data_IF_019632704064
#
_entry.id   IF_019632704064
#
_cell.length_a   1.000
_cell.length_b   1.000
_cell.length_c   1.000
_cell.angle_alpha   90.00
_cell.angle_beta   90.00
_cell.angle_gamma   90.00
#
_symmetry.space_group_name_H-M   'P 1'
#
loop_
_entity.id
_entity.type
_entity.pdbx_description
1 polymer ?
#
# COMPACT_ATOMS: atom_id res chain seq x y z
N UNK A 1 15.77 -23.23 45.97
CA UNK A 1 15.89 -23.56 44.96
C UNK A 1 15.12 -24.10 43.79
N UNK A 2 13.74 -23.31 43.88
CA UNK A 2 12.62 -23.58 42.90
C UNK A 2 13.20 -22.19 41.87
N UNK A 3 13.70 -21.13 42.18
CA UNK A 3 14.30 -19.70 41.57
C UNK A 3 15.18 -20.39 40.27
N UNK A 4 16.28 -21.04 40.48
CA UNK A 4 16.96 -21.35 39.39
C UNK A 4 17.04 -21.62 37.69
N UNK A 5 15.45 -22.38 38.21
CA UNK A 5 15.01 -23.36 36.61
C UNK A 5 14.27 -21.76 35.87
N UNK A 6 13.34 -21.22 36.81
CA UNK A 6 12.78 -20.05 36.14
C UNK A 6 13.61 -19.26 35.17
N UNK A 7 14.85 -19.24 35.25
CA UNK A 7 15.83 -17.74 34.33
C UNK A 7 16.14 -18.59 33.41
N UNK A 8 16.44 -19.82 33.34
CA UNK A 8 16.70 -20.25 31.95
C UNK A 8 16.13 -20.32 30.97
N UNK A 9 14.70 -21.37 31.38
CA UNK A 9 13.55 -20.78 30.31
C UNK A 9 12.85 -19.68 29.60
N UNK A 10 13.52 -18.44 30.37
CA UNK A 10 13.20 -17.07 30.15
C UNK A 10 14.15 -16.47 28.99
N UNK A 11 15.40 -16.80 29.30
CA UNK A 11 16.71 -16.69 28.25
C UNK A 11 16.54 -17.17 26.91
N UNK A 12 16.34 -18.34 26.92
CA UNK A 12 15.70 -18.96 25.95
C UNK A 12 14.59 -18.82 24.93
N UNK A 13 13.87 -18.74 25.61
CA UNK A 13 12.33 -17.70 24.90
C UNK A 13 12.24 -16.60 24.20
N UNK A 14 13.27 -15.57 24.90
CA UNK A 14 13.80 -14.78 24.49
C UNK A 14 14.78 -14.83 23.58
N UNK A 15 15.27 -15.33 22.94
CA UNK A 15 16.52 -15.78 21.90
C UNK A 15 15.78 -16.14 20.67
N UNK A 16 14.89 -17.07 21.17
CA UNK A 16 13.98 -18.07 19.73
C UNK A 16 13.17 -16.32 19.35
N UNK A 17 12.68 -15.73 19.91
CA UNK A 17 11.46 -14.67 19.72
C UNK A 17 12.31 -13.72 19.01
N UNK A 18 13.60 -12.96 19.21
CA UNK A 18 14.31 -12.40 18.42
C UNK A 18 14.91 -12.67 17.28
N UNK A 19 15.37 -14.27 17.07
CA UNK A 19 15.27 -14.83 16.03
C UNK A 19 14.09 -14.79 14.84
N UNK A 20 13.11 -14.82 15.57
CA UNK A 20 11.65 -14.65 14.28
C UNK A 20 11.12 -13.74 13.76
N UNK A 21 11.32 -12.68 15.15
CA UNK A 21 11.29 -11.06 14.27
C UNK A 21 12.55 -10.49 13.71
N UNK A 22 13.88 -11.06 13.88
CA UNK A 22 14.38 -10.83 12.59
C UNK A 22 14.46 -10.98 11.47
N UNK A 23 14.00 -12.13 11.71
CA UNK A 23 13.03 -13.09 10.13
C UNK A 23 12.49 -12.07 9.44
N UNK A 24 11.21 -11.66 10.23
CA UNK A 24 10.28 -10.83 9.72
C UNK A 24 10.57 -9.97 9.39
N UNK A 25 11.11 -9.04 9.86
CA UNK A 25 11.88 -7.40 9.61
C UNK A 25 12.64 -7.85 8.12
N UNK A 26 13.46 -8.98 7.99
CA UNK A 26 14.37 -8.84 6.83
C UNK A 26 13.39 -9.50 5.73
N UNK A 27 12.02 -10.21 5.84
CA UNK A 27 11.16 -10.45 5.12
C UNK A 27 10.67 -9.06 4.76
N UNK A 28 9.79 -8.58 5.73
CA UNK A 28 9.41 -6.94 5.46
C UNK A 28 10.14 -6.25 4.35
N UNK A 29 11.19 -5.92 4.65
CA UNK A 29 12.20 -5.30 3.98
C UNK A 29 12.85 -5.70 2.31
N UNK A 30 12.75 -7.19 2.65
CA UNK A 30 12.95 -7.92 1.41
C UNK A 30 11.91 -7.50 0.59
N UNK A 31 10.58 -8.05 1.04
CA UNK A 31 9.77 -7.39 0.16
C UNK A 31 9.60 -5.82 -0.22
N UNK A 32 9.90 -5.36 0.61
CA UNK A 32 9.93 -3.55 0.20
C UNK A 32 10.93 -3.40 -1.31
N UNK A 33 12.28 -4.05 -0.84
CA UNK A 33 13.28 -3.73 -1.64
C UNK A 33 12.56 -4.70 -3.24
N UNK A 34 12.19 -5.56 -3.57
CA UNK A 34 11.17 -5.96 -4.76
C UNK A 34 10.30 -5.37 -4.94
N UNK A 35 9.55 -4.74 -4.53
CA UNK A 35 8.08 -3.65 -4.93
C UNK A 35 9.06 -2.28 -5.36
N UNK A 36 10.52 -1.93 -4.85
CA UNK A 36 11.01 -0.41 -5.14
C UNK A 36 11.82 -1.44 -6.61
N UNK A 37 12.29 -2.46 -6.64
CA UNK A 37 12.65 -2.93 -7.54
C UNK A 37 11.54 -2.86 -9.08
N UNK A 38 10.52 -3.71 -8.72
CA UNK A 38 9.56 -3.40 -9.81
C UNK A 38 9.16 -2.23 -9.99
N UNK A 39 8.88 -1.37 -9.10
CA UNK A 39 8.63 0.27 -9.33
C UNK A 39 9.46 0.82 -10.40
N UNK A 40 11.10 0.52 -9.81
CA UNK A 40 12.12 0.76 -10.41
C UNK A 40 12.68 0.73 -12.28
N UNK A 41 11.82 -0.63 -12.54
CA UNK A 41 11.63 -1.12 -13.67
C UNK A 41 10.44 -0.99 -14.13
N UNK A 42 9.37 -0.40 -13.95
CA UNK A 42 8.10 0.16 -14.38
C UNK A 42 8.07 1.47 -15.08
N UNK A 43 8.80 1.97 -13.76
CA UNK A 43 9.02 3.65 -14.18
C UNK A 43 10.25 3.94 -15.54
N UNK A 44 11.65 2.66 -15.55
CA UNK A 44 12.51 2.41 -16.73
C UNK A 44 11.54 2.27 -18.02
N UNK A 45 10.73 1.23 -17.47
CA UNK A 45 10.37 0.89 -19.19
C UNK A 45 8.90 1.75 -19.63
N UNK A 46 8.03 2.83 -18.46
CA UNK A 46 7.53 4.07 -19.17
C UNK A 46 8.93 5.00 -19.70
N UNK A 47 9.69 5.28 -19.20
CA UNK A 47 11.23 6.38 -19.69
C UNK A 47 11.52 6.08 -20.99
N UNK A 48 11.70 4.78 -21.03
CA UNK A 48 12.47 4.05 -22.12
C UNK A 48 11.58 4.40 -23.47
N UNK A 49 10.01 3.65 -22.96
CA UNK A 49 9.10 4.13 -24.19
C UNK A 49 8.84 5.32 -24.89
N UNK A 50 9.01 6.78 -23.86
CA UNK A 50 8.56 7.74 -24.11
C UNK A 50 9.65 8.42 -25.17
N UNK A 51 11.03 7.77 -25.24
CA UNK A 51 12.26 7.74 -26.13
C UNK A 51 11.71 7.67 -27.49
N UNK A 52 11.14 6.81 -27.80
CA UNK A 52 10.74 6.84 -28.97
C UNK A 52 9.62 7.72 -29.97
N UNK A 53 9.84 9.15 -29.33
CA UNK A 53 9.00 10.32 -30.17
C UNK A 53 8.97 10.03 -31.51
N UNK A 54 6.87 10.09 -31.30
CA UNK A 54 6.47 9.30 -32.88
C UNK A 54 6.72 10.70 -34.09
N UNK A 55 6.88 10.55 -35.19
CA UNK A 55 6.32 11.60 -35.45
C UNK A 55 5.40 12.37 -35.40
N UNK A 56 5.90 14.19 -35.40
CA UNK A 56 4.39 15.45 -35.04
C UNK A 56 3.66 14.75 -36.02
N UNK A 57 2.50 14.63 -35.73
CA UNK A 57 1.28 14.48 -36.35
C UNK A 57 0.30 13.76 -35.77
N UNK A 58 0.54 12.70 -35.08
CA UNK A 58 -0.73 11.60 -34.51
C UNK A 58 -1.01 12.17 -33.02
N UNK A 59 -1.95 12.52 -32.30
CA UNK A 59 -1.65 12.70 -30.94
C UNK A 59 -2.61 11.00 -30.86
N UNK A 60 -1.95 9.95 -30.38
CA UNK A 60 -1.96 8.40 -30.40
C UNK A 60 -0.59 9.08 -28.76
N UNK A 61 -1.37 9.54 -28.03
CA UNK A 61 -0.61 8.98 -26.51
C UNK A 61 -1.69 7.13 -26.51
N UNK A 62 -0.88 6.44 -26.89
CA UNK A 62 -1.23 5.14 -27.19
C UNK A 62 -2.18 4.48 -25.84
N UNK A 63 -3.30 3.70 -26.32
CA UNK A 63 -3.90 3.34 -24.92
C UNK A 63 -2.95 2.32 -23.88
N UNK A 64 -1.93 1.82 -24.36
CA UNK A 64 -1.05 1.55 -23.57
C UNK A 64 0.15 2.12 -22.57
N UNK A 65 0.30 3.67 -22.83
CA UNK A 65 1.00 4.07 -22.12
C UNK A 65 -0.04 4.89 -20.80
N UNK A 66 -1.24 5.14 -21.14
CA UNK A 66 -2.15 5.26 -19.85
C UNK A 66 -2.04 4.03 -19.22
N UNK A 67 -2.15 2.95 -19.28
CA UNK A 67 -2.67 1.42 -18.82
C UNK A 67 -1.03 1.41 -17.58
N UNK A 68 0.08 1.67 -18.37
CA UNK A 68 0.69 1.49 -17.89
C UNK A 68 1.20 3.11 -16.67
N UNK A 69 0.85 3.84 -17.01
CA UNK A 69 0.79 4.56 -15.59
C UNK A 69 -0.19 4.21 -14.84
N UNK A 70 -1.30 3.75 -14.76
CA UNK A 70 -2.27 3.43 -13.89
C UNK A 70 -1.84 2.03 -13.02
N UNK A 71 -1.08 1.50 -14.02
CA UNK A 71 -0.31 0.11 -13.36
C UNK A 71 0.67 0.62 -11.84
N UNK A 72 1.16 1.61 -12.21
CA UNK A 72 2.78 2.59 -11.68
C UNK A 72 1.98 2.61 -10.30
N UNK A 73 0.94 3.50 -10.72
CA UNK A 73 0.36 4.31 -9.42
C UNK A 73 -0.23 3.40 -8.48
N UNK A 74 -1.03 2.62 -9.17
CA UNK A 74 -1.81 1.08 -8.38
C UNK A 74 -0.71 0.84 -7.25
N UNK A 75 0.64 -0.17 -7.73
CA UNK A 75 2.01 -0.36 -7.18
C UNK A 75 2.46 0.07 -6.56
N UNK A 76 2.74 1.49 -6.66
CA UNK A 76 3.00 2.69 -5.63
C UNK A 76 2.18 2.73 -4.26
N UNK A 77 1.29 2.57 -4.36
CA UNK A 77 0.26 2.77 -4.02
C UNK A 77 -0.03 1.71 -2.73
N UNK A 78 0.27 0.25 -3.46
CA UNK A 78 0.57 -0.80 -2.62
C UNK A 78 1.84 -1.04 -1.84
N UNK A 79 3.01 -0.28 -2.73
CA UNK A 79 3.80 -0.11 -1.79
C UNK A 79 3.81 0.38 -0.73
N UNK A 80 3.26 1.63 -0.62
CA UNK A 80 3.11 2.69 0.44
C UNK A 80 2.13 1.61 1.52
N UNK A 81 1.15 1.43 1.06
CA UNK A 81 0.10 0.82 2.51
C UNK A 81 1.02 -0.33 3.14
N UNK A 82 2.42 -1.05 2.09
CA UNK A 82 2.68 -2.19 2.77
C UNK A 82 3.66 -1.93 3.79
N UNK A 83 4.41 -0.94 3.13
CA UNK A 83 5.33 -0.12 4.34
C UNK A 83 4.32 0.29 5.83
N UNK A 84 3.26 1.41 5.73
CA UNK A 84 2.86 1.73 6.66
C UNK A 84 2.34 0.56 7.64
N UNK A 85 1.86 -1.06 7.36
CA UNK A 85 1.60 -2.31 7.83
C UNK A 85 2.88 -2.17 8.57
N UNK A 86 4.03 -2.55 7.90
CA UNK A 86 5.18 -3.28 8.32
C UNK A 86 5.78 -1.96 9.79
N UNK A 87 5.42 -0.87 9.07
CA UNK A 87 5.50 -0.23 10.45
C UNK A 87 4.73 -0.33 11.37
N UNK A 88 2.98 -0.31 11.60
CA UNK A 88 2.47 -0.80 12.46
C UNK A 88 2.67 -2.20 13.34
N UNK A 89 3.71 -2.96 12.17
CA UNK A 89 3.62 -4.62 12.82
C UNK A 89 5.07 -3.98 13.74
N UNK A 90 6.12 -3.50 13.33
CA UNK A 90 7.71 -2.96 14.20
C UNK A 90 6.57 -1.82 14.95
N UNK A 91 5.91 -1.37 15.09
CA UNK A 91 5.31 -0.56 16.65
C UNK A 91 4.41 -1.48 17.48
N UNK A 92 3.84 -2.37 16.64
CA UNK A 92 3.16 -3.69 17.46
C UNK A 92 3.94 -4.46 19.08
N UNK A 93 5.29 -4.92 17.89
CA UNK A 93 6.50 -5.54 18.13
C UNK A 93 7.21 -4.97 19.37
N UNK A 94 7.46 -3.15 19.50
CA UNK A 94 8.27 -2.64 20.60
C UNK A 94 7.50 -2.60 21.58
N UNK A 95 5.89 -2.43 21.64
CA UNK A 95 4.90 -2.35 22.59
C UNK A 95 4.88 -3.82 23.46
N UNK A 96 5.00 -5.06 22.55
CA UNK A 96 4.38 -6.43 22.89
C UNK A 96 5.64 -7.14 23.91
N UNK A 97 6.71 -6.84 24.20
CA UNK A 97 7.90 -6.96 24.93
C UNK A 97 7.15 -7.38 26.26
N UNK A 98 6.15 -7.05 26.98
CA UNK A 98 5.14 -7.37 28.14
C UNK A 98 4.11 -8.01 28.31
N UNK A 99 3.16 -8.02 26.79
CA UNK A 99 2.26 -8.60 26.27
C UNK A 99 1.60 -8.80 24.90
N UNK A 100 2.46 -10.17 24.35
CA UNK A 100 1.89 -11.03 23.50
C UNK A 100 0.92 -10.93 22.91
N UNK A 101 -0.23 -11.15 23.41
CA UNK A 101 -1.52 -10.68 23.33
C UNK A 101 -1.66 -9.63 21.69
N UNK A 102 -0.94 -8.53 22.24
CA UNK A 102 -1.39 -7.30 21.31
C UNK A 102 -0.36 -7.46 20.17
N UNK A 103 0.39 -9.01 19.81
CA UNK A 103 0.80 -9.23 18.30
C UNK A 103 0.10 -10.19 17.57
N UNK A 104 -1.02 -10.07 17.84
CA UNK A 104 -1.81 -11.31 17.64
C UNK A 104 -2.85 -10.48 16.36
N UNK A 105 -3.14 -9.04 16.82
CA UNK A 105 -4.10 -8.50 16.10
C UNK A 105 -3.43 -7.97 14.60
N UNK A 106 -2.20 -7.38 14.23
CA UNK A 106 -1.54 -7.69 13.41
C UNK A 106 -1.22 -8.29 12.40
N UNK A 107 -1.00 -9.38 12.89
CA UNK A 107 -0.89 -11.04 12.44
C UNK A 107 -2.22 -11.71 12.00
N UNK A 108 -3.20 -11.25 12.37
CA UNK A 108 -4.43 -11.72 11.63
C UNK A 108 -4.89 -10.42 10.33
N UNK A 109 -4.78 -9.45 10.86
CA UNK A 109 -4.74 -8.02 9.79
C UNK A 109 -3.97 -8.66 8.58
N UNK A 110 -2.88 -8.85 8.75
CA UNK A 110 -1.45 -8.72 7.54
C UNK A 110 -1.70 -10.08 6.62
N UNK A 111 -2.41 -11.09 6.71
CA UNK A 111 -2.49 -12.04 5.85
C UNK A 111 -4.05 -11.21 5.28
N UNK A 112 -4.75 -10.65 5.50
CA UNK A 112 -5.95 -9.58 5.03
C UNK A 112 -5.59 -9.18 4.09
N UNK A 113 -4.39 -7.82 4.35
CA UNK A 113 -4.17 -7.46 3.57
C UNK A 113 -3.82 -8.25 1.96
N UNK A 114 -2.64 -8.96 2.34
CA UNK A 114 -2.25 -9.48 1.38
C UNK A 114 -3.00 -10.67 -0.07
N UNK A 115 -4.04 -10.79 0.91
CA UNK A 115 -5.36 -11.34 0.04
C UNK A 115 -5.76 -11.14 -0.63
N UNK A 116 -6.16 -9.16 -0.33
CA UNK A 116 -6.64 -8.45 -1.12
C UNK A 116 -6.02 -7.69 -1.78
N UNK A 117 -4.67 -7.45 -1.59
CA UNK A 117 -3.65 -7.31 -2.92
C UNK A 117 -3.65 -7.69 -4.02
N UNK A 118 -3.30 -9.32 -3.87
CA UNK A 118 -3.50 -10.62 -4.37
C UNK A 118 -4.84 -10.67 -5.82
N UNK A 119 -5.80 -10.85 -4.98
CA UNK A 119 -7.03 -10.46 -5.67
C UNK A 119 -7.38 -9.49 -6.41
N UNK A 120 -6.77 -8.28 -6.05
CA UNK A 120 -7.22 -7.34 -6.63
C UNK A 120 -5.95 -7.00 -8.15
N UNK A 121 -5.47 -7.64 -7.60
CA UNK A 121 -3.85 -7.41 -8.58
C UNK A 121 -3.90 -8.72 -10.03
N UNK A 122 -4.41 -9.90 -9.25
CA UNK A 122 -4.24 -10.54 -10.22
C UNK A 122 -5.70 -11.31 -10.58
N UNK A 123 -7.00 -11.27 -9.97
CA UNK A 123 -7.92 -11.69 -10.22
C UNK A 123 -9.20 -10.89 -10.82
N UNK A 124 -8.88 -9.87 -10.02
CA UNK A 124 -10.46 -8.65 -10.13
C UNK A 124 -10.08 -8.10 -11.84
N UNK A 125 -11.63 -8.44 -12.89
CA UNK A 125 -11.63 -7.59 -13.86
C UNK A 125 -11.30 -6.07 -13.60
N UNK A 126 -11.18 -5.37 -14.53
CA UNK A 126 -10.48 -3.99 -14.40
C UNK A 126 -11.71 -3.24 -13.83
N UNK A 127 -13.21 -3.13 -14.17
CA UNK A 127 -14.47 -2.84 -13.72
C UNK A 127 -15.06 -2.83 -12.33
N UNK A 128 -13.91 -3.29 -11.61
CA UNK A 128 -14.49 -3.53 -10.07
C UNK A 128 -12.85 -3.30 -9.19
N UNK A 129 -11.79 -2.74 -10.04
CA UNK A 129 -11.10 -2.64 -9.06
C UNK A 129 -11.39 -1.44 -8.45
N UNK A 130 -11.75 -0.55 -8.54
CA UNK A 130 -12.14 0.72 -7.95
C UNK A 130 -13.00 0.89 -6.41
N UNK A 131 -13.97 -0.31 -6.41
CA UNK A 131 -14.22 -0.40 -5.31
C UNK A 131 -14.08 -1.39 -4.71
N UNK A 132 -13.09 -2.25 -4.85
CA UNK A 132 -12.16 -3.24 -4.22
C UNK A 132 -10.85 -2.28 -3.75
N UNK A 133 -10.61 -1.36 -4.32
CA UNK A 133 -9.49 -0.67 -4.19
C UNK A 133 -10.18 0.29 -2.66
N UNK A 134 -11.30 1.08 -2.78
CA UNK A 134 -12.02 2.00 -1.81
C UNK A 134 -11.85 1.24 -0.91
N UNK A 135 -12.44 -0.05 -0.83
CA UNK A 135 -13.29 -1.06 0.46
C UNK A 135 -11.47 -1.41 1.18
N UNK A 136 -10.15 -1.67 0.41
CA UNK A 136 -9.24 -2.33 0.94
C UNK A 136 -8.36 -1.48 2.09
N UNK A 137 -8.52 0.14 0.74
CA UNK A 137 -7.98 1.41 1.72
C UNK A 137 -8.67 1.45 3.03
N UNK A 138 -10.33 1.51 3.05
CA UNK A 138 -10.93 2.11 4.45
C UNK A 138 -10.24 0.95 5.07
N UNK A 139 -10.33 -0.56 5.19
CA UNK A 139 -9.74 -1.49 5.99
C UNK A 139 -8.78 -0.93 6.55
N UNK A 140 -7.39 -0.85 5.51
CA UNK A 140 -6.37 -0.59 6.09
C UNK A 140 -6.42 0.66 6.96
N UNK A 141 -7.03 1.68 6.78
CA UNK A 141 -7.44 2.82 7.57
C UNK A 141 -7.72 2.64 8.84
N UNK A 142 -9.25 1.56 8.72
CA UNK A 142 -9.65 1.39 10.37
C UNK A 142 -8.44 0.84 10.96
N UNK A 143 -7.56 -0.32 10.42
CA UNK A 143 -6.76 -1.11 11.09
C UNK A 143 -5.68 -0.36 11.72
N UNK A 144 -5.00 0.86 10.66
CA UNK A 144 -3.97 1.67 11.20
C UNK A 144 -4.87 2.63 12.54
N UNK A 145 -5.76 2.80 12.12
CA UNK A 145 -6.56 3.74 13.69
C UNK A 145 -6.94 2.99 14.99
N UNK A 146 -7.00 1.43 14.66
CA UNK A 146 -7.36 1.03 16.23
C UNK A 146 -6.08 0.53 16.40
N UNK A 147 -5.25 0.06 15.61
CA UNK A 147 -3.79 0.25 15.86
C UNK A 147 -3.18 0.89 16.85
N UNK A 148 -3.03 2.05 16.29
CA UNK A 148 -2.30 3.46 16.94
C UNK A 148 -3.07 3.40 18.19
N UNK A 149 -4.40 3.70 18.26
CA UNK A 149 -4.91 4.27 19.33
C UNK A 149 -4.64 2.61 20.27
N UNK A 150 -4.58 1.45 20.26
CA UNK A 150 -4.62 0.39 21.00
C UNK A 150 -2.80 0.79 22.07
N UNK A 151 -2.24 1.48 20.65
CA UNK A 151 -0.83 1.85 21.04
C UNK A 151 -0.54 3.10 22.18
N UNK A 152 -1.19 4.13 21.79
CA UNK A 152 -1.68 5.15 22.69
C UNK A 152 -2.38 4.63 24.25
N UNK A 153 -2.96 3.97 23.80
CA UNK A 153 -3.77 3.33 25.12
C UNK A 153 -2.65 2.54 26.03
N UNK A 154 -1.58 1.97 25.59
CA UNK A 154 -0.63 0.92 26.50
C UNK A 154 -0.34 1.69 26.96
N UNK A 155 0.52 2.92 26.41
CA UNK A 155 1.12 3.96 26.46
C UNK A 155 0.92 4.49 27.06
N UNK A 156 -0.56 5.32 27.66
CA UNK A 156 -0.94 5.74 28.75
C UNK A 156 -0.84 4.99 30.26
N UNK A 157 -1.34 3.65 29.90
CA UNK A 157 -1.15 2.56 31.15
C UNK A 157 -0.16 2.83 32.09
N UNK A 158 0.86 2.67 30.63
CA UNK A 158 2.56 2.81 31.48
C UNK A 158 3.58 3.75 31.87
N UNK A 159 2.78 4.97 31.00
CA UNK A 159 3.22 5.72 31.73
C UNK A 159 2.40 6.12 33.16
N UNK A 160 1.04 6.05 33.70
CA UNK A 160 0.49 5.89 34.73
C UNK A 160 1.15 5.53 35.62
N UNK A 161 1.73 4.00 35.99
CA UNK A 161 2.37 2.90 36.06
C UNK A 161 3.59 3.21 36.76
N UNK A 162 4.40 3.97 35.85
CA UNK A 162 5.54 4.47 35.72
C UNK A 162 5.70 5.52 36.56
N UNK A 163 4.85 6.79 36.93
CA UNK A 163 4.28 8.09 37.19
C UNK A 163 4.28 7.59 39.00
N UNK A 164 3.62 6.63 39.62
CA UNK A 164 3.63 6.04 40.57
C UNK A 164 5.12 5.36 41.59
N UNK A 165 5.66 4.82 40.58
CA UNK A 165 6.64 3.81 41.25
C UNK A 165 8.47 4.95 40.70
N UNK A 166 8.54 6.37 40.46
CA UNK A 166 9.93 6.79 40.05
C UNK A 166 9.73 8.03 40.09
N UNK A 167 9.86 8.53 41.30
CA UNK A 167 9.94 10.20 41.86
C UNK A 167 11.20 10.50 41.46
N UNK A 168 12.03 9.97 40.39
CA UNK A 168 13.43 10.92 40.50
C UNK A 168 15.07 9.83 39.56
N UNK A 169 14.13 9.06 38.52
CA UNK A 169 15.35 8.61 37.37
C UNK A 169 15.17 9.20 36.52
N UNK A 170 16.46 9.51 35.59
CA UNK A 170 17.09 10.23 34.43
C UNK A 170 16.86 9.06 33.28
N UNK A 171 17.43 7.83 33.55
CA UNK A 171 17.55 7.10 32.58
C UNK A 171 16.10 6.42 31.94
N UNK A 172 14.83 7.28 32.16
CA UNK A 172 13.60 7.23 31.70
C UNK A 172 13.30 7.46 30.69
N UNK A 173 13.95 8.89 29.88
CA UNK A 173 13.82 9.52 29.23
C UNK A 173 13.68 8.70 27.36
N UNK A 174 14.50 7.89 27.40
CA UNK A 174 14.45 7.37 26.23
C UNK A 174 13.46 6.55 25.48
N UNK A 175 13.21 5.79 26.33
CA UNK A 175 11.58 4.75 25.86
C UNK A 175 10.42 5.47 25.63
N UNK A 176 10.19 6.39 26.55
CA UNK A 176 9.22 7.62 26.26
C UNK A 176 9.29 8.64 25.32
N UNK A 177 10.20 9.07 24.98
CA UNK A 177 10.67 9.80 23.49
C UNK A 177 10.28 8.98 22.36
N UNK A 178 11.39 7.67 22.34
CA UNK A 178 11.00 6.87 21.10
C UNK A 178 9.41 6.73 21.00
N UNK A 179 8.46 6.41 22.24
CA UNK A 179 6.81 6.06 21.93
C UNK A 179 6.11 7.14 21.24
N UNK A 180 6.40 8.28 22.30
CA UNK A 180 6.18 9.35 21.97
C UNK A 180 6.24 9.98 20.35
N UNK A 181 7.31 9.33 19.73
CA UNK A 181 7.57 9.63 18.16
C UNK A 181 6.56 8.87 17.49
N UNK A 182 6.66 7.81 18.04
CA UNK A 182 6.13 6.63 16.99
C UNK A 182 4.40 7.01 17.25
N UNK A 183 4.11 7.37 17.98
CA UNK A 183 2.32 8.14 18.22
C UNK A 183 2.29 9.18 17.50
N UNK A 184 2.82 10.22 17.64
CA UNK A 184 3.22 10.91 16.71
C UNK A 184 3.17 11.12 14.89
N UNK A 185 4.13 9.67 14.81
CA UNK A 185 3.89 9.69 13.48
C UNK A 185 3.16 8.81 12.71
N UNK A 186 2.19 7.97 13.83
CA UNK A 186 1.26 7.33 13.24
C UNK A 186 -0.10 8.18 12.97
N UNK A 187 -0.12 9.15 14.12
CA UNK A 187 -1.32 10.21 13.86
C UNK A 187 -1.05 11.05 12.86
N UNK A 188 0.14 11.58 12.06
CA UNK A 188 0.36 12.29 11.13
C UNK A 188 0.03 11.29 9.75
N UNK A 189 0.28 9.71 10.16
CA UNK A 189 -0.08 9.12 8.76
C UNK A 189 -1.11 8.99 8.46
N UNK A 190 -2.41 9.29 9.94
CA UNK A 190 -3.79 8.85 10.10
C UNK A 190 -4.46 10.10 9.05
N UNK A 191 -3.94 11.40 9.57
CA UNK A 191 -4.47 12.70 8.67
C UNK A 191 -4.18 12.94 7.62
N UNK A 192 -2.90 12.43 6.97
CA UNK A 192 -2.18 12.43 5.97
C UNK A 192 -3.37 11.63 4.85
N UNK A 193 -3.84 10.19 5.37
CA UNK A 193 -4.88 9.36 4.74
C UNK A 193 -5.96 9.94 4.53
N UNK A 194 -6.15 10.69 5.86
CA UNK A 194 -7.78 11.24 5.53
C UNK A 194 -7.70 12.32 4.75
N UNK A 195 -6.55 13.24 4.23
CA UNK A 195 -6.67 14.06 3.48
C UNK A 195 -6.99 13.42 1.91
N UNK A 196 -5.93 12.72 1.93
CA UNK A 196 -5.48 11.81 0.58
C UNK A 196 -7.24 11.15 -0.26
N UNK A 197 -7.46 10.89 1.26
CA UNK A 197 -8.95 9.71 0.49
C UNK A 197 -9.70 10.47 -0.38
N UNK A 198 -10.40 11.90 0.30
CA UNK A 198 -10.92 12.72 -0.27
C UNK A 198 -10.95 13.43 -1.93
N UNK A 199 -9.46 13.76 -2.15
CA UNK A 199 -8.81 14.38 -2.90
C UNK A 199 -9.00 13.37 -3.92
N UNK A 200 -8.50 12.02 -3.63
CA UNK A 200 -8.38 10.68 -4.77
C UNK A 200 -10.27 10.67 -5.25
N UNK A 201 -11.27 10.87 -4.60
CA UNK A 201 -12.05 10.48 -4.81
C UNK A 201 -13.24 11.31 -5.35
N UNK A 202 -12.66 12.65 -5.35
CA UNK A 202 -13.08 13.57 -5.95
C UNK A 202 -12.87 13.52 -7.58
N UNK A 203 -11.25 13.57 -7.70
CA UNK A 203 -10.47 13.33 -9.16
C UNK A 203 -11.52 12.14 -10.14
N UNK A 204 -11.92 10.22 -9.35
CA UNK A 204 -12.91 10.27 -9.88
C UNK A 204 -14.15 10.17 -10.41
N UNK A 205 -14.44 11.09 -9.63
CA UNK A 205 -16.26 11.16 -10.08
C UNK A 205 -15.94 12.77 -10.81
N UNK A 206 -14.99 13.72 -11.39
CA UNK A 206 -14.70 14.44 -12.62
C UNK A 206 -14.99 13.94 -13.14
N UNK A 207 -13.67 12.62 -13.40
CA UNK A 207 -13.20 12.02 -14.73
C UNK A 207 -14.67 11.01 -15.31
N UNK A 208 -15.77 10.17 -14.59
CA UNK A 208 -16.71 9.93 -14.82
C UNK A 208 -18.02 10.95 -15.19
N UNK A 209 -17.70 12.20 -14.71
CA UNK A 209 -18.88 13.04 -15.34
C UNK A 209 -18.58 14.01 -16.70
N UNK A 210 -17.23 13.81 -17.06
CA UNK A 210 -16.54 14.30 -18.12
C UNK A 210 -16.59 13.33 -19.47
N UNK A 211 -16.76 12.00 -18.77
CA UNK A 211 -16.89 11.24 -20.05
C UNK A 211 -18.63 10.63 -20.30
N UNK A 212 -19.23 11.13 -18.92
CA UNK A 212 -20.93 11.23 -19.47
C UNK A 212 -21.59 11.91 -20.35
N UNK A 213 -20.61 13.61 -19.87
CA UNK A 213 -20.94 14.48 -21.04
C UNK A 213 -20.54 14.94 -22.26
N UNK A 214 -19.53 14.16 -22.85
CA UNK A 214 -19.13 13.77 -23.96
C UNK A 214 -20.05 13.02 -24.44
N UNK A 215 -21.25 13.66 -25.08
CA UNK A 215 -22.53 13.32 -25.62
C UNK A 215 -21.99 12.03 -26.55
N UNK A 216 -22.45 11.04 -26.88
CA UNK A 216 -22.35 10.58 -28.43
C UNK A 216 -22.48 11.25 -29.74
N UNK A 217 -21.64 12.26 -30.24
CA UNK A 217 -21.36 13.11 -31.59
C UNK A 217 -21.76 12.33 -32.47
N UNK A 218 -23.36 12.14 -32.42
CA UNK A 218 -24.11 12.16 -34.14
C UNK A 218 -22.68 11.02 -34.80
N UNK A 219 -22.45 9.73 -34.32
CA UNK A 219 -21.90 8.83 -34.78
C UNK A 219 -22.75 8.37 -36.80
N UNK A 220 -24.34 8.89 -36.43
CA UNK A 220 -25.41 8.52 -37.19
C UNK A 220 -25.27 9.10 -38.46
N UNK A 221 -23.98 10.08 -38.93
CA UNK A 221 -24.16 10.84 -40.08
C UNK A 221 -22.57 10.46 -40.68
N UNK A 222 -21.91 9.79 -39.91
CA UNK A 222 -20.73 9.38 -41.17
C UNK A 222 -20.73 8.31 -41.37
N UNK A 223 -21.77 7.83 -42.87
CA UNK A 223 -21.69 7.33 -43.72
C UNK A 223 -20.50 7.38 -44.73
N UNK A 224 -19.77 6.92 -43.98
CA UNK A 224 -18.25 6.65 -45.43
C UNK A 224 -18.61 6.25 -46.67
N UNK A 225 -18.67 6.86 -47.25
CA UNK A 225 -18.54 6.77 -49.07
C UNK A 225 -17.71 5.36 -49.17
N UNK A 226 -18.67 4.13 -49.64
CA UNK A 226 -17.55 3.02 -50.20
C UNK A 226 -17.43 3.47 -51.25
N UNK A 227 -16.33 3.72 -51.35
CA UNK A 227 -15.65 3.95 -52.79
C UNK A 227 -15.47 2.48 -53.27
N UNK A 228 -16.54 2.33 -53.96
CA UNK A 228 -16.00 0.69 -54.95
C UNK A 228 -14.65 0.51 -55.13
N UNK A 229 -13.90 -0.40 -55.36
CA UNK A 229 -12.44 -0.45 -55.46
C UNK A 229 -12.79 -1.46 -56.55
N UNK A 230 -12.40 -0.90 -57.84
CA UNK A 230 -13.31 -2.07 -59.05
C UNK A 230 -12.67 -2.82 -58.89
N UNK A 231 -12.78 -4.14 -59.47
CA UNK A 231 -11.90 -5.39 -59.56
C UNK A 231 -10.23 -5.38 -60.61
N UNK A 232 -9.53 -5.99 -59.58
CA UNK A 232 -7.98 -5.93 -59.99
C UNK A 232 -7.74 -7.19 -61.46
N UNK A 233 -7.65 -6.41 -62.42
CA UNK A 233 -7.45 -6.88 -63.57
C UNK A 233 -5.92 -8.09 -63.33
N UNK A 234 -6.35 -9.39 -62.80
CA UNK A 234 -5.46 -10.10 -63.09
C UNK A 234 -4.76 -10.11 -64.31
N UNK A 235 -3.95 -9.57 -64.89
CA UNK A 235 -3.10 -10.37 -65.95
C UNK A 235 -2.31 -11.03 -66.33
N UNK A 236 -2.87 -12.40 -66.85
CA UNK A 236 -1.79 -13.47 -67.21
C UNK A 236 -0.66 -13.39 -68.05
N UNK A 237 0.32 -13.56 -67.77
CA UNK A 237 1.71 -13.26 -68.14
C UNK A 237 1.97 -14.62 -68.55
N UNK A 238 1.94 -15.45 -69.68
CA UNK A 238 2.11 -16.37 -70.25
C UNK A 238 3.86 -16.74 -70.32
#
# INVERSE_FOLDING_TARGET
MATSWKNGTLAYNQKASLSLYTLTFLLATFIEVMVSVIFARSVHTLLSGCNSVPPIGEPLLGESTVENIEFVDTLCFYAEMSINDGLLMWRAYVLSQSKKWILILPFILLPGFFVTFVVVTFLSPVSEIDTLFAFATIVSSVANFVATCLIGYVYWIHKKDMALFFNGETRRSKVASVLSTLVTTGVILLVLQAIYFPMNSTNSLEYTRDRSQASPIDTEDMTIPIRKRGPAKYSDRI
#
